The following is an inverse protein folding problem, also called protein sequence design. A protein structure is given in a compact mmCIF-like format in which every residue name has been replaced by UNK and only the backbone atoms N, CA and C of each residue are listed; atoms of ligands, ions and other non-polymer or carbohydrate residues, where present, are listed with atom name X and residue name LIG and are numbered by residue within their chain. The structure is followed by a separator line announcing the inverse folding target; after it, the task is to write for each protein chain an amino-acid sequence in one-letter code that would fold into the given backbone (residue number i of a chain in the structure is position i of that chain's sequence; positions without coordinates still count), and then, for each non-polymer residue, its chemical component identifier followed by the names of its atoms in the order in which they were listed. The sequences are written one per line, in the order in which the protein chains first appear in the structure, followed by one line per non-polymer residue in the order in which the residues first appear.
data_IF_550395577754
#
_entry.id   IF_550395577754
#
_cell.length_a   1.000
_cell.length_b   1.000
_cell.length_c   1.000
_cell.angle_alpha   90.00
_cell.angle_beta   90.00
_cell.angle_gamma   90.00
#
_symmetry.space_group_name_H-M   'P 1'
#
loop_
_entity.id
_entity.type
_entity.pdbx_description
1 polymer ?
#
# COMPACT_ATOMS: atom_id res chain seq x y z
N UNK A 1 -37.64 6.48 -13.57
CA UNK A 1 -36.70 7.10 -12.71
C UNK A 1 -35.25 6.59 -12.24
N UNK A 2 -34.96 5.30 -12.83
CA UNK A 2 -33.59 4.53 -13.04
C UNK A 2 -32.67 5.40 -14.22
N UNK A 3 -33.58 5.60 -15.23
CA UNK A 3 -32.72 5.97 -16.25
C UNK A 3 -32.18 7.36 -16.25
N UNK A 4 -33.22 8.27 -15.04
CA UNK A 4 -32.62 9.66 -15.10
C UNK A 4 -31.63 9.69 -14.01
N UNK A 5 -31.65 8.80 -12.67
CA UNK A 5 -30.48 8.81 -11.74
C UNK A 5 -29.13 8.40 -12.41
N UNK A 6 -29.30 6.99 -13.42
CA UNK A 6 -27.87 6.61 -14.18
C UNK A 6 -27.57 7.71 -14.69
N UNK A 7 -28.06 8.93 -15.53
CA UNK A 7 -27.64 10.07 -16.32
C UNK A 7 -27.18 10.67 -15.28
N UNK A 8 -27.65 11.05 -14.38
CA UNK A 8 -27.10 12.14 -13.20
C UNK A 8 -25.60 11.29 -12.63
N UNK A 9 -26.11 10.48 -12.24
CA UNK A 9 -24.90 9.47 -11.81
C UNK A 9 -23.48 9.60 -12.60
N UNK A 10 -23.70 9.22 -14.13
CA UNK A 10 -22.30 9.60 -14.97
C UNK A 10 -21.95 11.11 -15.09
N UNK A 11 -22.74 12.04 -14.92
CA UNK A 11 -21.90 12.81 -14.79
C UNK A 11 -21.85 13.27 -13.29
N UNK A 12 -21.72 13.52 -12.49
CA UNK A 12 -21.52 13.48 -11.36
C UNK A 12 -20.35 12.27 -10.95
N UNK A 13 -18.81 12.56 -10.98
CA UNK A 13 -18.32 11.08 -10.58
C UNK A 13 -17.84 10.59 -9.17
N UNK A 14 -18.06 11.98 -7.88
CA UNK A 14 -18.13 11.37 -6.56
C UNK A 14 -19.56 10.97 -6.41
N UNK A 15 -20.52 11.22 -6.70
CA UNK A 15 -21.94 9.93 -6.37
C UNK A 15 -21.88 9.20 -6.94
N UNK A 16 -21.36 8.71 -8.46
CA UNK A 16 -20.77 7.76 -9.05
C UNK A 16 -20.04 6.77 -7.96
N UNK A 17 -19.01 6.96 -7.61
CA UNK A 17 -17.57 6.34 -6.57
C UNK A 17 -18.58 5.94 -5.29
N UNK A 18 -19.41 7.04 -4.64
CA UNK A 18 -20.25 6.73 -3.84
C UNK A 18 -21.03 6.10 -3.86
N UNK A 19 -22.02 5.55 -4.58
CA UNK A 19 -22.86 4.71 -5.13
C UNK A 19 -22.75 3.53 -5.28
N UNK A 20 -21.66 3.44 -6.31
CA UNK A 20 -20.85 2.09 -6.53
C UNK A 20 -20.58 1.83 -5.04
N UNK A 21 -19.57 2.18 -4.21
CA UNK A 21 -19.33 1.54 -3.38
C UNK A 21 -20.02 0.88 -2.60
N UNK A 22 -21.42 1.52 -1.62
CA UNK A 22 -22.43 1.44 -1.23
C UNK A 22 -23.26 -0.14 -1.61
N UNK A 23 -23.30 -0.16 -3.18
CA UNK A 23 -23.84 -1.26 -3.93
C UNK A 23 -22.93 -2.81 -3.99
N UNK A 24 -21.45 -2.31 -4.09
CA UNK A 24 -20.59 -3.47 -3.96
C UNK A 24 -20.32 -3.96 -2.42
N UNK A 25 -20.55 -3.42 -1.39
CA UNK A 25 -20.36 -3.22 0.15
C UNK A 25 -21.73 -4.29 0.85
N UNK A 26 -22.82 -3.76 -0.01
CA UNK A 26 -24.37 -4.18 0.01
C UNK A 26 -24.01 -5.87 0.25
N UNK A 27 -23.30 -6.20 -0.69
CA UNK A 27 -23.28 -7.98 -0.97
C UNK A 27 -23.90 -8.76 -2.21
N UNK A 28 -24.94 -7.68 -2.09
CA UNK A 28 -25.77 -7.64 -3.85
C UNK A 28 -24.84 -8.27 -4.82
N UNK A 29 -23.65 -7.73 -5.08
CA UNK A 29 -23.03 -7.50 -6.29
C UNK A 29 -21.47 -9.21 -6.11
N UNK A 30 -21.88 -9.36 -4.91
CA UNK A 30 -21.27 -10.41 -4.59
C UNK A 30 -20.62 -11.68 -5.87
N UNK A 31 -21.36 -12.04 -6.31
CA UNK A 31 -21.57 -12.87 -7.25
C UNK A 31 -20.94 -12.28 -8.77
N UNK A 32 -21.36 -11.06 -9.05
CA UNK A 32 -20.11 -10.13 -10.36
C UNK A 32 -18.80 -9.88 -9.99
N UNK A 33 -18.62 -9.22 -9.37
CA UNK A 33 -17.16 -9.23 -8.57
C UNK A 33 -16.37 -10.64 -8.25
N UNK A 34 -17.13 -11.39 -7.66
CA UNK A 34 -16.04 -13.35 -7.87
C UNK A 34 -15.82 -13.62 -9.51
N UNK A 35 -16.79 -13.41 -10.32
CA UNK A 35 -16.77 -14.10 -11.96
C UNK A 35 -16.63 -12.95 -12.70
N UNK A 36 -16.12 -11.76 -12.45
CA UNK A 36 -15.66 -10.48 -13.39
C UNK A 36 -15.03 -10.77 -14.45
N UNK A 37 -15.19 -10.48 -15.99
CA UNK A 37 -14.44 -10.88 -16.54
C UNK A 37 -13.57 -9.68 -16.93
N UNK A 38 -12.25 -9.74 -16.53
CA UNK A 38 -11.37 -9.09 -16.55
C UNK A 38 -10.88 -8.60 -18.17
N UNK A 39 -10.36 -7.16 -18.07
CA UNK A 39 -9.50 -6.96 -19.46
C UNK A 39 -7.95 -7.78 -19.59
N UNK A 40 -7.71 -7.61 -20.86
CA UNK A 40 -6.47 -8.05 -21.62
C UNK A 40 -5.16 -7.84 -20.42
N UNK A 41 -5.11 -6.07 -20.05
CA UNK A 41 -4.38 -5.57 -19.25
C UNK A 41 -4.45 -6.22 -17.91
N UNK A 42 -5.56 -6.60 -17.03
CA UNK A 42 -5.35 -7.23 -15.99
C UNK A 42 -5.35 -8.42 -15.79
N UNK A 43 -5.42 -9.06 -16.72
CA UNK A 43 -4.82 -10.73 -17.11
C UNK A 43 -3.86 -11.35 -16.98
N UNK A 44 -2.80 -10.24 -17.55
CA UNK A 44 -1.38 -10.48 -17.75
C UNK A 44 -0.89 -9.82 -16.14
N UNK A 45 -1.65 -8.82 -15.71
CA UNK A 45 -1.36 -8.61 -13.96
C UNK A 45 -1.04 -9.53 -13.51
N UNK A 46 -2.63 -10.42 -13.05
CA UNK A 46 -2.89 -11.43 -12.48
C UNK A 46 -1.93 -12.76 -12.97
N UNK A 47 -1.73 -13.09 -14.03
CA UNK A 47 -0.85 -13.86 -14.75
C UNK A 47 0.52 -13.25 -14.35
N UNK A 48 1.51 -12.36 -13.86
CA UNK A 48 2.64 -12.02 -12.99
C UNK A 48 2.44 -12.48 -12.14
N UNK A 49 1.40 -11.66 -11.04
CA UNK A 49 1.47 -12.13 -9.66
C UNK A 49 1.22 -13.75 -9.27
N UNK A 50 0.84 -14.77 -10.44
CA UNK A 50 0.63 -15.80 -9.74
C UNK A 50 1.96 -16.71 -10.48
N UNK A 51 2.38 -16.15 -11.55
CA UNK A 51 3.94 -16.49 -11.76
C UNK A 51 4.95 -16.30 -10.95
N UNK A 52 4.56 -15.41 -9.57
CA UNK A 52 5.97 -15.14 -8.85
C UNK A 52 6.16 -16.30 -7.64
N UNK A 53 7.22 -16.87 -7.69
CA UNK A 53 7.56 -17.65 -6.50
C UNK A 53 7.34 -17.10 -5.12
N UNK A 54 7.32 -15.88 -4.89
CA UNK A 54 7.20 -15.39 -3.46
C UNK A 54 5.80 -15.92 -3.01
N UNK A 55 5.07 -16.38 -3.49
CA UNK A 55 3.49 -16.68 -3.02
C UNK A 55 3.98 -18.07 -2.54
N UNK A 56 4.84 -18.74 -2.53
CA UNK A 56 5.35 -19.98 -2.21
C UNK A 56 5.56 -19.60 -0.54
N UNK A 57 5.79 -18.37 0.09
CA UNK A 57 6.52 -18.20 1.15
C UNK A 57 5.58 -17.26 1.97
N UNK A 58 4.13 -16.57 1.07
CA UNK A 58 3.12 -16.18 1.62
C UNK A 58 2.10 -16.88 2.47
N UNK A 59 1.42 -17.51 3.87
CA UNK A 59 0.94 -17.96 4.40
C UNK A 59 -0.85 -17.14 3.66
N UNK A 60 -1.43 -18.46 3.57
CA UNK A 60 -3.00 -18.08 3.20
C UNK A 60 -3.83 -18.51 4.28
N UNK A 61 -4.22 -17.89 4.49
CA UNK A 61 -5.89 -18.28 5.33
C UNK A 61 -6.81 -19.13 4.61
N UNK A 62 -7.71 -19.65 5.17
CA UNK A 62 -8.41 -21.05 4.55
C UNK A 62 -9.36 -20.30 3.62
N UNK A 63 -9.75 -19.39 3.70
CA UNK A 63 -10.70 -18.03 2.79
C UNK A 63 -10.10 -17.08 2.21
N UNK A 64 -9.22 -17.43 2.30
CA UNK A 64 -8.21 -16.71 1.60
C UNK A 64 -8.93 -16.17 0.03
N UNK A 65 -8.86 -14.54 -0.36
CA UNK A 65 -9.48 -14.47 -1.82
C UNK A 65 -11.04 -14.25 -1.49
N UNK A 66 -11.60 -15.46 -0.66
CA UNK A 66 -12.94 -15.69 -0.62
C UNK A 66 -13.80 -13.99 -0.56
N UNK A 67 -14.85 -13.64 -1.64
CA UNK A 67 -15.96 -12.85 -1.32
C UNK A 67 -17.05 -13.34 -0.49
N UNK A 68 -17.58 -12.39 0.54
CA UNK A 68 -19.04 -12.86 1.21
C UNK A 68 -19.34 -11.63 1.95
N UNK A 69 -20.24 -11.26 1.55
CA UNK A 69 -21.72 -10.01 1.97
C UNK A 69 -20.85 -8.99 1.70
N UNK A 70 -20.67 -8.38 0.56
CA UNK A 70 -19.90 -7.43 0.57
C UNK A 70 -18.56 -7.04 0.66
N UNK A 71 -17.49 -8.20 0.80
CA UNK A 71 -16.14 -8.09 1.76
C UNK A 71 -15.45 -9.25 0.85
N UNK A 72 -14.37 -8.81 1.37
CA UNK A 72 -13.12 -9.75 0.48
C UNK A 72 -12.13 -9.96 1.93
N UNK A 73 -11.45 -11.47 1.56
CA UNK A 73 -10.70 -12.19 2.69
C UNK A 73 -9.49 -11.65 1.99
N UNK A 74 -8.42 -11.26 2.43
CA UNK A 74 -6.81 -11.07 2.16
C UNK A 74 -6.30 -12.60 2.38
N UNK A 75 -4.46 -12.57 1.75
CA UNK A 75 -4.09 -13.58 2.59
C UNK A 75 -3.66 -13.85 3.38
N UNK A 76 -3.62 -13.02 4.73
CA UNK A 76 -3.65 -13.30 5.78
C UNK A 76 -4.83 -13.00 6.96
N UNK A 77 -6.34 -13.01 6.33
CA UNK A 77 -7.59 -13.12 7.33
C UNK A 77 -7.98 -10.95 7.26
N UNK A 78 -6.96 -10.10 6.88
CA UNK A 78 -7.81 -9.22 6.88
C UNK A 78 -9.01 -9.45 6.19
N UNK A 79 -9.77 -8.33 6.21
CA UNK A 79 -11.02 -8.11 5.61
C UNK A 79 -11.47 -6.78 5.15
N UNK A 80 -11.20 -6.53 3.78
CA UNK A 80 -11.97 -5.42 2.63
C UNK A 80 -13.13 -5.26 2.30
N UNK A 81 -13.69 -4.32 2.27
CA UNK A 81 -15.08 -3.72 1.23
C UNK A 81 -14.61 -3.99 0.02
N UNK A 82 -15.62 -4.82 -0.59
CA UNK A 82 -15.39 -4.85 -2.45
C UNK A 82 -15.12 -2.95 -2.99
N UNK A 83 -14.48 -3.38 -3.70
CA UNK A 83 -14.32 -2.35 -4.46
C UNK A 83 -13.96 -0.90 -3.83
N UNK A 84 -13.19 -1.54 -2.63
CA UNK A 84 -12.14 -0.15 -1.73
C UNK A 84 -10.91 0.17 -2.51
N UNK A 85 -10.42 -1.15 -4.07
CA UNK A 85 -9.64 -0.85 -4.66
C UNK A 85 -9.62 -1.14 -6.40
N UNK A 86 -9.45 -0.02 -6.86
CA UNK A 86 -9.69 -0.34 -7.74
C UNK A 86 -10.74 -1.02 -8.86
N UNK A 87 -11.65 -1.54 -8.39
CA UNK A 87 -13.22 -2.31 -8.79
C UNK A 87 -12.90 -3.84 -8.88
N UNK A 88 -13.92 -3.83 -9.59
CA UNK A 88 -14.46 -5.10 -9.49
C UNK A 88 -13.23 -6.24 -10.36
N UNK A 89 -12.21 -5.56 -11.63
CA UNK A 89 -10.85 -6.36 -11.79
C UNK A 89 -9.82 -6.74 -10.73
N UNK A 90 -9.59 -6.10 -9.81
CA UNK A 90 -9.29 -6.13 -8.83
C UNK A 90 -9.45 -7.20 -8.13
N UNK A 91 -10.85 -6.65 -7.24
CA UNK A 91 -11.53 -8.19 -6.59
C UNK A 91 -11.39 -9.40 -7.23
N UNK A 92 -11.67 -9.49 -8.38
CA UNK A 92 -11.25 -10.63 -9.33
C UNK A 92 -10.16 -11.21 -9.14
N UNK A 93 -8.91 -10.70 -9.37
CA UNK A 93 -7.44 -10.75 -9.64
C UNK A 93 -7.29 -11.02 -7.52
N UNK A 94 -8.06 -10.30 -6.61
CA UNK A 94 -7.96 -10.99 -5.32
C UNK A 94 -8.60 -12.28 -5.15
N UNK A 95 -9.78 -12.74 -5.75
CA UNK A 95 -10.07 -13.97 -6.03
C UNK A 95 -9.07 -15.06 -6.22
N UNK A 96 -8.60 -14.98 -7.46
CA UNK A 96 -7.52 -16.05 -8.05
C UNK A 96 -5.82 -16.14 -7.77
N UNK A 97 -5.44 -14.88 -6.96
CA UNK A 97 -4.40 -14.75 -6.28
C UNK A 97 -4.48 -15.31 -4.87
N UNK A 98 -5.37 -15.22 -3.95
CA UNK A 98 -6.06 -16.11 -3.01
C UNK A 98 -5.45 -15.02 -1.74
N UNK A 99 -5.94 -13.31 -2.24
CA UNK A 99 -5.67 -12.13 -1.51
C UNK A 99 -4.34 -12.11 -1.68
N UNK A 100 -3.53 -12.28 -2.53
CA UNK A 100 -2.23 -11.53 -2.77
C UNK A 100 -2.15 -10.47 -3.95
N UNK A 101 -1.58 -9.42 -3.99
CA UNK A 101 -1.35 -8.34 -5.18
C UNK A 101 -0.08 -8.10 -5.42
N UNK A 102 0.93 -8.22 -4.26
CA UNK A 102 2.22 -7.74 -4.95
C UNK A 102 3.23 -8.87 -3.91
N UNK A 103 3.46 -9.98 -4.44
CA UNK A 103 4.10 -11.13 -3.79
C UNK A 103 5.50 -10.66 -3.44
N UNK A 104 6.42 -10.07 -4.15
CA UNK A 104 7.76 -10.05 -3.52
C UNK A 104 7.40 -8.53 -2.40
N UNK A 105 7.06 -7.68 -2.55
CA UNK A 105 6.39 -6.91 -1.70
C UNK A 105 6.07 -7.22 -0.08
N UNK A 106 4.60 -8.37 -0.45
CA UNK A 106 4.23 -8.90 0.81
C UNK A 106 4.83 -10.18 1.44
N UNK A 107 6.21 -10.62 0.70
CA UNK A 107 7.12 -11.61 1.29
C UNK A 107 8.17 -10.57 1.95
N UNK A 108 8.47 -9.36 1.74
CA UNK A 108 9.57 -8.58 2.11
C UNK A 108 8.91 -8.09 3.81
N UNK A 109 7.79 -7.51 3.04
CA UNK A 109 6.84 -6.41 4.42
C UNK A 109 6.58 -7.91 5.75
N UNK A 110 6.28 -9.18 5.47
CA UNK A 110 6.14 -10.43 5.93
C UNK A 110 7.42 -10.61 6.66
N UNK A 111 8.59 -10.08 5.99
CA UNK A 111 9.51 -10.86 6.87
C UNK A 111 9.89 -9.89 8.06
N UNK A 112 9.82 -8.45 7.44
CA UNK A 112 9.95 -7.31 8.34
C UNK A 112 9.34 -7.29 9.93
N UNK A 113 8.35 -7.47 9.17
CA UNK A 113 7.09 -7.41 10.54
C UNK A 113 7.27 -8.49 11.33
N UNK A 114 8.14 -9.46 11.53
CA UNK A 114 9.07 -10.69 12.50
C UNK A 114 9.95 -9.76 13.06
N UNK A 115 10.33 -8.51 13.08
CA UNK A 115 11.48 -7.68 13.66
C UNK A 115 10.84 -6.79 14.18
N UNK A 116 9.70 -6.33 14.23
CA UNK A 116 9.26 -4.71 14.54
C UNK A 116 9.30 -5.04 16.02
N UNK A 117 9.26 -3.93 16.87
CA UNK A 117 9.22 -3.75 18.21
C UNK A 117 7.23 -3.77 18.83
N UNK A 118 7.11 -4.21 20.02
CA UNK A 118 5.77 -3.88 20.53
C UNK A 118 6.21 -1.97 20.60
N UNK A 119 4.93 -1.57 19.97
CA UNK A 119 4.60 0.27 19.90
C UNK A 119 5.63 0.64 19.01
N UNK A 120 5.84 -0.34 17.81
CA UNK A 120 6.75 0.24 16.78
C UNK A 120 5.52 0.88 15.49
N UNK A 121 5.99 1.90 15.64
CA UNK A 121 4.93 3.54 14.50
C UNK A 121 5.70 3.02 12.83
N UNK A 122 4.54 3.25 11.92
CA UNK A 122 4.21 2.86 11.20
C UNK A 122 4.02 4.34 10.24
N UNK A 123 4.32 5.14 9.33
CA UNK A 123 4.14 5.80 8.25
C UNK A 123 3.69 5.09 7.03
N UNK A 124 2.25 5.25 6.53
CA UNK A 124 2.35 4.59 4.98
C UNK A 124 1.45 6.25 3.94
N UNK A 125 2.66 6.07 3.18
CA UNK A 125 2.06 7.35 2.21
C UNK A 125 1.70 6.48 0.78
N UNK A 126 0.02 7.33 0.56
CA UNK A 126 -0.36 6.98 -0.46
C UNK A 126 -0.88 5.69 0.11
N UNK A 127 -1.39 5.80 1.19
CA UNK A 127 -2.01 4.58 2.02
C UNK A 127 -3.55 4.51 1.31
N UNK A 128 -3.93 4.65 0.54
CA UNK A 128 -5.74 4.58 -0.28
C UNK A 128 -6.14 3.93 0.32
N UNK A 129 -6.36 2.32 0.25
CA UNK A 129 -7.07 1.27 1.72
C UNK A 129 -6.65 0.83 2.37
N UNK A 130 -5.39 1.60 2.78
CA UNK A 130 -4.80 1.02 3.66
C UNK A 130 -4.10 -0.28 4.21
N UNK A 131 -3.95 -1.23 3.81
CA UNK A 131 -3.81 -2.57 3.76
C UNK A 131 -2.54 -2.76 4.35
N UNK A 132 -1.07 -2.33 4.11
CA UNK A 132 0.10 -2.23 4.59
C UNK A 132 -0.03 -1.86 6.27
N UNK A 133 -0.63 -0.93 6.90
CA UNK A 133 -0.99 -0.18 7.39
C UNK A 133 -2.04 -0.75 8.50
N UNK A 134 -3.12 -1.53 7.76
CA UNK A 134 -3.95 -2.62 8.55
C UNK A 134 -2.95 -4.49 9.38
N UNK A 135 -2.26 -4.48 8.26
CA UNK A 135 -1.25 -5.74 7.82
C UNK A 135 -0.56 -5.30 9.66
N UNK A 136 0.27 -4.18 9.49
CA UNK A 136 1.15 -3.73 10.73
C UNK A 136 0.13 -3.82 11.60
N UNK A 137 -0.47 -3.40 11.85
CA UNK A 137 -1.18 -3.07 13.31
C UNK A 137 -2.12 -4.68 13.45
N UNK A 138 -2.08 -5.78 12.53
CA UNK A 138 -2.57 -6.79 12.79
C UNK A 138 -1.45 -7.49 13.56
N UNK A 139 -0.16 -7.66 12.96
CA UNK A 139 1.20 -8.08 13.64
C UNK A 139 1.79 -7.78 14.44
N UNK A 140 1.99 -6.41 14.89
CA UNK A 140 2.29 -5.38 15.75
C UNK A 140 1.42 -5.13 16.78
N UNK A 141 2.37 -5.93 18.18
CA UNK A 141 0.94 -5.46 19.40
C UNK A 141 1.71 -4.11 19.58
N UNK A 142 0.54 -3.18 19.52
CA UNK A 142 0.43 -1.90 20.40
C UNK A 142 0.56 -0.48 19.43
N UNK A 143 1.04 -1.43 17.74
CA UNK A 143 0.89 -0.36 16.65
C UNK A 143 0.55 0.98 16.82
N UNK A 144 1.79 1.99 16.34
CA UNK A 144 1.00 3.76 15.64
C UNK A 144 1.22 3.03 14.52
N UNK A 145 0.18 3.70 13.79
CA UNK A 145 -0.06 4.37 12.28
C UNK A 145 -0.73 5.44 11.79
N UNK A 146 0.62 5.99 10.95
CA UNK A 146 -0.33 7.49 10.29
C UNK A 146 -0.16 6.98 8.53
N UNK A 147 -1.64 7.07 8.26
CA UNK A 147 -1.87 6.95 7.10
C UNK A 147 -1.91 8.42 6.06
N UNK A 148 -1.64 8.67 5.15
CA UNK A 148 -1.08 9.96 4.31
C UNK A 148 -1.98 9.27 3.33
N UNK A 149 -2.82 10.13 2.33
CA UNK A 149 -3.71 10.02 1.33
C UNK A 149 -4.39 11.35 1.10
N UNK A 150 -4.19 11.68 -0.10
CA UNK A 150 -4.30 13.17 -0.85
C UNK A 150 -5.98 13.14 -1.34
N UNK A 151 -6.45 11.73 -2.50
CA UNK A 151 -7.74 11.76 -2.68
C UNK A 151 -8.56 11.25 -0.65
N UNK A 152 -9.76 11.89 -0.85
CA UNK A 152 -10.68 11.51 0.22
C UNK A 152 -11.04 10.61 -0.03
N UNK A 153 -11.44 10.36 -1.04
CA UNK A 153 -12.30 8.97 -1.42
C UNK A 153 -11.37 7.99 -1.14
N UNK A 154 -10.53 7.47 -1.28
CA UNK A 154 -9.33 6.79 -1.21
C UNK A 154 -9.01 6.45 0.47
N UNK A 155 -8.61 7.79 0.99
CA UNK A 155 -8.64 7.95 2.19
C UNK A 155 -9.91 7.29 3.46
N UNK A 156 -11.07 7.60 2.68
CA UNK A 156 -12.60 6.98 3.13
C UNK A 156 -12.51 5.65 3.02
N UNK A 157 -11.68 4.85 2.15
CA UNK A 157 -11.60 3.48 1.77
C UNK A 157 -10.73 2.64 2.87
N UNK A 158 -9.69 3.21 3.19
CA UNK A 158 -9.10 3.21 4.14
C UNK A 158 -9.45 3.22 5.83
N UNK A 159 -9.96 4.10 6.05
CA UNK A 159 -10.77 4.41 7.08
C UNK A 159 -12.15 3.33 7.51
N UNK A 160 -12.90 2.72 6.64
CA UNK A 160 -14.08 1.85 6.50
C UNK A 160 -13.15 0.59 6.69
N UNK A 161 -12.13 0.11 6.30
CA UNK A 161 -11.32 -1.19 6.08
C UNK A 161 -10.59 -1.11 7.55
N UNK A 162 -10.38 -0.42 8.15
CA UNK A 162 -10.04 -0.47 9.64
C UNK A 162 -10.85 -0.49 10.55
N UNK A 163 -12.07 -0.01 10.37
CA UNK A 163 -13.38 0.08 11.19
C UNK A 163 -13.80 -1.79 11.07
N UNK A 164 -14.07 -1.77 9.55
CA UNK A 164 -13.95 -3.66 9.48
C UNK A 164 -13.54 -4.44 9.93
N UNK A 165 -12.17 -4.37 10.51
CA UNK A 165 -10.95 -4.79 10.87
C UNK A 165 -10.92 -4.37 12.57
N UNK A 166 -11.51 -3.74 12.71
CA UNK A 166 -11.75 -3.32 14.33
C UNK A 166 -10.39 -2.57 15.07
N UNK A 167 -9.90 -1.92 13.49
CA UNK A 167 -8.65 -0.85 14.02
C UNK A 167 -8.98 0.48 14.47
N UNK A 168 -7.62 0.92 14.80
CA UNK A 168 -7.40 2.36 14.98
C UNK A 168 -6.70 2.90 14.41
N UNK A 169 -6.43 3.94 13.37
CA UNK A 169 -5.45 4.49 13.51
C UNK A 169 -5.31 6.17 13.03
N UNK A 170 -4.81 7.07 12.46
CA UNK A 170 -4.14 8.28 12.61
C UNK A 170 -4.35 8.44 10.70
N UNK A 171 -5.42 8.99 10.16
CA UNK A 171 -5.76 9.41 8.79
C UNK A 171 -5.20 10.66 8.23
N UNK A 172 -4.18 10.81 7.48
CA UNK A 172 -4.31 12.29 7.35
C UNK A 172 -4.73 12.71 5.78
N UNK A 173 -5.47 13.50 5.72
CA UNK A 173 -5.66 14.14 3.51
C UNK A 173 -4.51 15.00 3.13
N UNK A 174 -3.49 14.57 3.24
CA UNK A 174 -2.21 15.45 2.35
C UNK A 174 -1.73 14.45 1.24
N UNK A 175 -0.83 15.46 0.32
CA UNK A 175 0.17 15.38 -0.59
C UNK A 175 1.41 14.75 0.42
N UNK A 176 2.47 13.75 -0.10
CA UNK A 176 3.88 14.06 0.25
C UNK A 176 4.84 14.22 -0.95
N UNK A 177 5.53 15.42 -0.05
CA UNK A 177 6.13 15.88 -1.07
C UNK A 177 7.69 16.16 -0.07
N UNK A 178 8.81 17.25 -1.01
CA UNK A 178 9.96 18.01 -0.37
C UNK A 178 9.69 18.74 0.53
N UNK A 179 8.46 19.80 0.37
CA UNK A 179 8.38 21.26 1.20
C UNK A 179 6.89 21.10 1.63
N UNK A 180 6.16 21.29 2.84
CA UNK A 180 5.22 21.56 3.47
C UNK A 180 4.57 22.52 2.61
N UNK A 181 3.25 22.64 2.20
CA UNK A 181 2.71 23.62 1.55
C UNK A 181 1.36 23.26 1.15
N UNK A 182 0.26 24.56 0.91
CA UNK A 182 -0.52 24.23 0.16
C UNK A 182 -1.01 25.13 -1.18
N UNK A 183 -1.56 24.45 -1.49
CA UNK A 183 -1.78 25.03 -3.28
C UNK A 183 -3.97 24.32 -3.56
N UNK A 184 -4.32 25.25 -4.64
CA UNK A 184 -5.74 24.71 -5.38
C UNK A 184 -5.73 23.02 -5.47
N UNK A 185 -4.64 22.41 -5.03
CA UNK A 185 -4.99 20.81 -5.39
C UNK A 185 -5.01 20.40 -3.84
N UNK A 186 -4.50 20.74 -2.92
CA UNK A 186 -4.77 20.60 -1.13
C UNK A 186 -3.37 20.80 -0.39
N UNK A 187 -3.47 20.17 0.57
CA UNK A 187 -2.70 20.43 1.49
C UNK A 187 -0.96 19.55 0.88
N UNK A 188 0.07 19.71 1.33
CA UNK A 188 1.39 18.94 0.88
C UNK A 188 2.00 19.06 2.29
N UNK A 189 2.65 17.63 3.01
CA UNK A 189 3.78 17.94 3.92
C UNK A 189 5.03 17.24 3.32
N UNK A 190 5.82 17.58 4.25
CA UNK A 190 7.10 16.88 4.37
C UNK A 190 7.70 16.17 5.56
N UNK A 191 8.05 14.98 4.98
CA UNK A 191 7.97 14.32 6.77
C UNK A 191 8.47 14.85 7.82
N UNK A 192 10.06 15.47 7.55
CA UNK A 192 10.75 16.65 8.46
C UNK A 192 9.75 17.12 9.36
N UNK A 193 8.56 17.93 8.43
CA UNK A 193 7.76 18.91 9.42
C UNK A 193 6.95 17.84 10.01
N UNK A 194 6.32 16.74 9.61
CA UNK A 194 5.43 15.94 10.09
C UNK A 194 6.01 15.64 11.29
N UNK A 195 7.27 14.81 11.67
CA UNK A 195 7.68 14.41 12.48
C UNK A 195 7.92 14.98 13.78
N UNK A 196 8.21 16.04 13.58
CA UNK A 196 8.44 17.27 14.36
C UNK A 196 7.02 18.22 15.41
N UNK A 197 5.94 18.31 14.12
CA UNK A 197 4.66 18.67 14.44
C UNK A 197 4.14 17.45 15.35
N UNK A 198 4.04 15.87 15.04
CA UNK A 198 3.91 14.88 16.05
C UNK A 198 4.77 14.80 17.00
N UNK A 199 5.56 15.12 17.12
CA UNK A 199 6.80 14.98 18.05
C UNK A 199 7.39 13.35 18.09
N UNK A 200 7.15 12.70 16.78
CA UNK A 200 8.09 11.17 16.49
C UNK A 200 8.79 11.42 16.80
N UNK A 201 9.40 10.04 17.77
CA UNK A 201 10.88 10.46 18.70
C UNK A 201 11.52 8.69 17.30
N UNK A 202 10.70 8.34 16.84
CA UNK A 202 11.23 7.28 15.66
C UNK A 202 10.07 6.68 14.77
N UNK A 203 10.76 6.42 13.65
CA UNK A 203 10.10 5.60 12.45
C UNK A 203 10.43 4.67 12.29
N UNK A 204 9.83 3.46 12.80
CA UNK A 204 9.76 1.76 12.74
C UNK A 204 9.93 1.30 11.30
N UNK A 205 9.01 2.02 10.31
CA UNK A 205 8.81 1.58 9.04
C UNK A 205 8.25 3.01 8.42
N UNK A 206 8.58 3.31 7.15
CA UNK A 206 8.67 4.19 6.45
C UNK A 206 8.20 3.69 4.88
N UNK A 207 6.46 3.77 4.62
CA UNK A 207 6.24 2.91 3.49
C UNK A 207 5.67 4.21 2.63
N UNK A 208 6.28 3.68 1.01
CA UNK A 208 5.44 4.66 0.39
C UNK A 208 5.15 4.23 -1.17
N UNK A 209 3.92 4.92 -1.98
CA UNK A 209 3.31 4.05 -3.26
C UNK A 209 2.73 5.46 -3.36
N UNK A 210 3.50 6.73 -3.30
CA UNK A 210 3.02 7.98 -4.23
C UNK A 210 2.84 8.40 -5.42
N UNK A 211 2.81 7.63 -6.24
CA UNK A 211 2.57 7.19 -7.82
C UNK A 211 4.11 8.55 -8.89
N UNK A 212 5.16 7.92 -7.86
CA UNK A 212 5.99 9.51 -8.68
C UNK A 212 7.30 10.19 -8.11
N UNK A 213 6.50 10.42 -6.85
CA UNK A 213 7.09 11.48 -5.88
C UNK A 213 7.92 10.91 -4.31
N UNK A 214 8.01 9.68 -4.51
CA UNK A 214 9.17 8.66 -3.68
C UNK A 214 10.48 9.41 -3.56
N UNK A 215 11.02 10.39 -4.71
CA UNK A 215 11.87 11.05 -4.40
C UNK A 215 12.31 12.11 -3.85
N UNK A 216 11.01 13.02 -4.24
CA UNK A 216 10.58 13.94 -3.43
C UNK A 216 10.45 13.75 -1.63
N UNK A 217 9.56 12.61 -1.72
CA UNK A 217 9.62 12.40 0.09
C UNK A 217 10.58 12.16 0.32
N UNK A 218 11.83 11.38 0.07
CA UNK A 218 12.95 11.57 0.58
C UNK A 218 13.47 12.58 1.06
N UNK A 219 13.60 13.44 -0.20
CA UNK A 219 14.10 14.81 0.14
C UNK A 219 13.31 15.42 0.90
N UNK A 220 12.18 15.34 1.65
CA UNK A 220 11.13 15.94 2.57
C UNK A 220 11.80 15.47 4.07
N UNK A 221 12.38 14.38 4.28
CA UNK A 221 13.11 13.52 5.00
C UNK A 221 14.47 13.58 5.42
N UNK A 222 14.82 14.12 4.92
CA UNK A 222 16.19 14.72 4.91
C UNK A 222 16.95 14.76 6.21
N UNK A 223 16.38 15.73 7.48
CA UNK A 223 16.44 15.82 8.25
C UNK A 223 16.28 14.51 9.20
N UNK A 224 15.24 13.84 8.96
CA UNK A 224 14.78 12.57 9.82
C UNK A 224 15.64 11.24 9.51
N UNK A 225 16.31 11.41 8.56
CA UNK A 225 17.61 10.44 7.88
C UNK A 225 18.70 11.22 8.97
N UNK A 226 19.36 12.09 8.71
CA UNK A 226 20.14 12.50 9.41
C UNK A 226 20.53 12.55 11.45
N UNK A 227 18.83 12.78 11.82
CA UNK A 227 19.03 12.34 12.89
C UNK A 227 18.66 10.89 13.65
N UNK A 228 18.91 9.81 12.45
CA UNK A 228 19.10 8.57 12.71
C UNK A 228 17.31 8.42 13.10
N UNK A 229 16.31 8.17 12.57
CA UNK A 229 15.03 8.65 13.60
C UNK A 229 14.01 7.19 12.27
N UNK A 230 14.63 6.52 11.22
CA UNK A 230 14.04 5.48 10.41
C UNK A 230 14.88 4.73 10.35
N UNK A 231 13.91 3.39 10.94
CA UNK A 231 14.28 1.69 10.70
C UNK A 231 14.62 1.12 9.40
N UNK A 232 13.18 0.88 8.71
CA UNK A 232 13.02 0.31 7.49
C UNK A 232 12.37 1.38 6.64
N UNK A 233 12.78 1.61 5.75
CA UNK A 233 12.13 2.32 4.22
C UNK A 233 11.49 0.92 3.64
N UNK A 234 10.47 1.20 2.36
CA UNK A 234 9.67 0.47 1.50
C UNK A 234 9.54 1.55 0.89
N UNK A 235 9.58 1.48 -0.76
CA UNK A 235 9.40 1.99 -1.30
C UNK A 235 9.15 1.44 -3.14
N UNK A 236 7.52 1.66 -2.84
CA UNK A 236 7.24 1.14 -4.36
C UNK A 236 7.31 2.61 -5.85
N UNK A 237 8.57 2.53 -6.85
CA UNK A 237 8.88 2.94 -7.64
C UNK A 237 8.21 2.80 -8.55
N UNK A 238 8.14 4.05 -9.72
CA UNK A 238 6.93 4.21 -10.81
C UNK A 238 7.76 4.74 -12.10
N UNK A 239 9.09 4.87 -12.21
CA UNK A 239 9.98 4.30 -13.26
C UNK A 239 11.62 3.90 -12.90
N UNK A 240 11.96 3.26 -13.56
CA UNK A 240 13.68 2.76 -13.81
C UNK A 240 15.11 3.95 -13.13
N UNK A 241 14.59 4.77 -13.40
CA UNK A 241 15.09 6.35 -13.46
C UNK A 241 15.09 6.71 -11.68
N UNK A 242 13.27 6.82 -11.22
CA UNK A 242 13.24 6.98 -9.97
C UNK A 242 13.71 5.98 -9.51
N UNK A 243 13.85 4.82 -9.37
CA UNK A 243 13.89 3.77 -8.49
C UNK A 243 16.15 3.97 -8.30
N UNK A 244 16.36 4.29 -9.11
CA UNK A 244 17.72 4.43 -9.41
C UNK A 244 17.85 5.63 -8.34
N UNK A 245 17.32 6.61 -8.76
CA UNK A 245 17.30 7.99 -7.62
C UNK A 245 17.05 7.40 -6.54
N UNK A 246 15.95 6.96 -6.01
CA UNK A 246 15.64 6.14 -4.61
C UNK A 246 16.82 5.72 -3.67
N UNK A 247 17.92 4.50 -4.75
CA UNK A 247 18.57 3.62 -4.60
C UNK A 247 19.55 4.42 -3.64
N UNK A 248 20.27 5.35 -4.50
CA UNK A 248 21.59 6.08 -4.61
C UNK A 248 20.89 6.82 -3.02
N UNK A 249 20.07 7.70 -2.78
CA UNK A 249 19.68 7.97 -1.82
C UNK A 249 19.49 7.48 -0.31
N UNK A 250 18.98 6.06 -0.17
CA UNK A 250 19.03 5.54 0.97
C UNK A 250 20.70 4.96 0.88
N UNK A 251 21.52 4.58 -0.28
CA UNK A 251 23.01 3.97 0.39
C UNK A 251 23.90 5.36 0.62
N UNK A 252 23.41 6.69 -0.31
CA UNK A 252 24.36 7.82 0.57
C UNK A 252 24.10 7.85 2.06
N UNK A 253 22.45 7.31 2.78
CA UNK A 253 22.19 7.43 4.11
C UNK A 253 22.50 6.34 4.55
N UNK A 254 23.23 5.65 4.47
CA UNK A 254 24.19 4.49 5.05
C UNK A 254 22.99 3.17 5.59
N UNK A 255 22.39 2.85 4.49
CA UNK A 255 20.90 2.14 4.56
C UNK A 255 21.26 0.95 3.73
N UNK A 256 21.14 -0.39 4.36
CA UNK A 256 21.62 -1.53 3.70
C UNK A 256 20.38 -1.76 3.31
N UNK A 257 20.59 -2.34 1.60
CA UNK A 257 19.51 -2.55 0.75
C UNK A 257 19.19 -4.22 0.97
N UNK A 258 17.90 -4.16 1.62
CA UNK A 258 17.49 -5.56 1.73
C UNK A 258 16.92 -6.50 0.23
N UNK A 259 16.07 -5.74 -0.52
CA UNK A 259 15.29 -6.14 -1.65
C UNK A 259 15.56 -4.77 -2.55
N UNK A 260 15.85 -5.00 -3.99
CA UNK A 260 15.55 -4.18 -5.11
C UNK A 260 15.00 -4.24 -6.08
N UNK A 261 14.26 -4.70 -6.47
CA UNK A 261 13.83 -4.91 -8.00
C UNK A 261 13.01 -3.47 -8.65
N UNK A 262 13.65 -3.22 -10.05
CA UNK A 262 12.81 -2.36 -10.95
C UNK A 262 11.64 -2.96 -11.69
N UNK A 263 11.18 -1.94 -12.30
CA UNK A 263 9.84 -1.93 -13.02
C UNK A 263 9.70 -3.46 -14.10
N UNK A 264 10.98 -3.84 -14.38
CA UNK A 264 10.99 -4.82 -15.51
C UNK A 264 11.11 -6.05 -15.08
N UNK A 265 11.83 -6.66 -13.37
CA UNK A 265 11.94 -7.02 -12.74
C UNK A 265 10.61 -7.81 -12.02
N UNK A 266 9.55 -6.60 -11.69
CA UNK A 266 8.92 -6.86 -10.69
C UNK A 266 7.76 -7.91 -11.32
N UNK A 267 6.83 -8.65 -10.31
CA UNK A 267 5.73 -9.14 -10.66
C UNK A 267 4.61 -8.35 -10.50
N UNK A 268 4.62 -6.92 -9.85
CA UNK A 268 4.19 -5.87 -9.96
C UNK A 268 3.96 -5.22 -10.94
N UNK A 269 2.80 -3.83 -11.34
CA UNK A 269 3.44 -3.02 -12.29
C UNK A 269 4.33 -1.54 -11.82
N UNK A 270 4.89 -2.00 -10.61
CA UNK A 270 5.82 -0.95 -9.85
C UNK A 270 6.75 -1.75 -8.90
N UNK A 271 8.31 -0.89 -9.10
CA UNK A 271 9.18 -1.65 -8.81
C UNK A 271 9.18 -1.79 -6.85
N UNK A 272 10.24 -2.42 -6.47
CA UNK A 272 10.85 -2.54 -5.24
C UNK A 272 12.08 -2.10 -4.83
N UNK A 273 12.11 -1.17 -3.24
CA UNK A 273 13.26 -0.97 -2.55
C UNK A 273 12.56 -1.15 -1.26
N UNK A 274 12.67 -2.36 -0.56
CA UNK A 274 12.78 -2.26 0.93
C UNK A 274 14.07 -2.17 1.87
N UNK A 275 14.47 -1.51 2.45
CA UNK A 275 15.65 -1.11 2.95
C UNK A 275 15.92 -1.13 4.55
N UNK A 276 16.54 -1.25 5.35
CA UNK A 276 16.90 -1.01 6.45
C UNK A 276 18.27 -0.02 7.25
N UNK A 277 18.17 1.01 8.23
CA UNK A 277 18.98 1.47 8.85
C UNK A 277 20.32 0.81 9.28
N UNK A 278 21.20 0.58 9.12
CA UNK A 278 22.51 0.39 9.47
C UNK A 278 22.76 0.19 10.95
N UNK A 279 22.23 1.18 11.75
CA UNK A 279 21.82 1.16 13.05
C UNK A 279 20.92 0.95 13.56
N UNK A 280 20.13 -0.11 13.06
CA UNK A 280 18.83 -0.40 13.06
C UNK A 280 18.77 -2.20 13.24
N UNK A 281 18.70 -2.71 14.14
CA UNK A 281 18.45 -3.95 13.70
C UNK A 281 17.55 -4.76 13.29
N UNK A 282 17.90 -5.98 12.66
CA UNK A 282 16.97 -6.63 11.38
C UNK A 282 17.71 -7.52 10.35
N UNK A 283 16.73 -7.54 8.99
CA UNK A 283 16.99 -8.18 7.92
C UNK A 283 18.04 -7.16 7.32
N UNK A 284 18.93 -8.03 6.57
CA UNK A 284 19.96 -7.48 5.61
C UNK A 284 19.63 -7.63 4.40
N UNK A 285 19.11 -9.10 4.02
CA UNK A 285 18.67 -9.67 2.48
C UNK A 285 18.04 -10.63 2.80
N UNK A 286 17.04 -10.28 1.79
CA UNK A 286 16.10 -11.35 1.58
C UNK A 286 16.27 -11.90 -0.08
N UNK A 287 15.74 -13.18 -0.45
CA UNK A 287 16.21 -13.32 -1.94
C UNK A 287 14.33 -13.32 -2.18
N UNK A 288 14.08 -12.71 -3.18
CA UNK A 288 13.03 -13.03 -3.79
C UNK A 288 13.12 -12.95 -5.32
N UNK A 289 12.28 -13.79 -5.87
CA UNK A 289 11.94 -13.87 -7.52
C UNK A 289 12.37 -12.63 -8.23
N UNK A 290 12.48 -12.70 -9.68
CA UNK A 290 12.84 -11.71 -10.25
C UNK A 290 11.52 -11.90 -11.45
N UNK A 291 10.73 -11.10 -11.97
CA UNK A 291 10.30 -11.30 -13.82
C UNK A 291 11.41 -11.10 -14.69
N UNK A 292 11.46 -12.08 -15.62
CA UNK A 292 12.75 -11.67 -16.36
C UNK A 292 11.94 -11.41 -18.04
N UNK A 293 12.45 -10.31 -18.64
CA UNK A 293 11.73 -10.25 -20.07
C UNK A 293 12.01 -11.58 -20.75
N UNK A 294 11.10 -11.73 -21.56
CA UNK A 294 11.37 -12.42 -22.57
C UNK A 294 11.61 -12.20 -23.93
#
# INVERSE_FOLDING_TARGET
MLNAFRKFARKNLLLRKLVGYHLASSGLFDNYFRNYKVSPFWGARIDWVLKSTDNNFIPKVADAGKITSGKQVMHNGLKIHLGSYYGPEYSRMLVLTKGIHEPQEERVFMEVLKKMPQGALMIEMGSFWSFYSMWFQKEVRNAINYMIEPDLFNLGHGKRNFRLNKMKGNFINAFVGKETGSDKNGITICIDDFVKENSISFIHMLHSDIQGFEYEMLMGAEKTFLEKKIGYVFISTHSNELHSRCLEFLKKKDFIIIVSVNIDESFSKDGLIAARASYFDGINRIEISKRRLQ
#
